data_IF_759850511442
#
_entry.id   IF_759850511442
#
_cell.length_a   1.000
_cell.length_b   1.000
_cell.length_c   1.000
_cell.angle_alpha   90.00
_cell.angle_beta   90.00
_cell.angle_gamma   90.00
#
_symmetry.space_group_name_H-M   'P 1'
#
loop_
_entity.id
_entity.type
_entity.pdbx_description
1 polymer ?
#
# COMPACT_ATOMS: atom_id res chain seq x y z
N UNK A 1 18.24 12.89 46.75
CA UNK A 1 17.43 13.76 47.23
C UNK A 1 16.65 13.61 45.71
N UNK A 2 15.82 12.72 45.63
CA UNK A 2 14.31 12.55 46.23
C UNK A 2 13.62 13.86 45.56
N UNK A 3 12.78 13.00 44.76
CA UNK A 3 10.96 13.67 44.71
C UNK A 3 10.56 13.45 43.01
N UNK A 4 10.07 12.01 42.53
CA UNK A 4 8.93 11.15 42.89
C UNK A 4 7.28 12.53 42.66
N UNK A 5 6.98 12.01 41.57
CA UNK A 5 5.38 11.44 40.77
C UNK A 5 4.43 12.81 41.02
N UNK A 6 3.72 12.73 40.87
CA UNK A 6 2.46 11.65 40.14
C UNK A 6 1.29 11.97 39.37
N UNK A 7 1.16 10.71 38.76
CA UNK A 7 0.15 9.84 38.54
C UNK A 7 -1.53 10.63 38.83
N UNK A 8 -2.64 10.43 37.42
CA UNK A 8 -3.42 11.02 36.94
C UNK A 8 -4.73 10.02 36.06
N UNK A 9 -4.88 8.86 36.60
CA UNK A 9 -6.19 8.15 36.10
C UNK A 9 -7.33 8.91 36.35
N UNK A 10 -7.95 8.81 35.53
CA UNK A 10 -9.57 9.43 35.41
C UNK A 10 -10.55 8.36 34.37
N UNK A 11 -10.97 7.58 35.09
CA UNK A 11 -12.04 6.53 34.93
C UNK A 11 -13.23 6.79 34.59
N UNK A 12 -14.13 6.47 34.32
CA UNK A 12 -15.83 6.02 34.17
C UNK A 12 -16.74 7.48 34.32
N UNK A 13 -17.67 7.52 33.17
CA UNK A 13 -19.20 7.81 33.80
C UNK A 13 -19.77 6.92 32.81
N UNK A 14 -20.71 6.05 32.93
CA UNK A 14 -21.73 5.03 32.74
C UNK A 14 -23.21 6.52 32.82
N UNK A 15 -24.18 6.28 32.24
CA UNK A 15 -25.24 6.92 32.87
C UNK A 15 -26.39 6.39 31.68
N UNK A 16 -27.46 5.22 32.01
CA UNK A 16 -28.14 5.22 31.33
C UNK A 16 -29.54 6.03 31.65
N UNK A 17 -31.10 5.77 30.57
CA UNK A 17 -31.64 6.22 30.52
C UNK A 17 -32.33 6.72 29.42
N UNK A 18 -33.47 5.67 28.53
CA UNK A 18 -35.24 5.33 28.80
C UNK A 18 -35.81 5.93 28.14
N UNK A 19 -36.73 5.17 27.27
CA UNK A 19 -37.90 5.08 27.20
C UNK A 19 -38.31 5.84 25.70
N UNK A 20 -38.82 5.21 24.71
CA UNK A 20 -40.23 6.04 23.96
C UNK A 20 -39.99 5.67 22.26
N UNK A 21 -40.75 5.28 21.89
CA UNK A 21 -41.08 5.33 20.37
C UNK A 21 -41.60 6.41 19.81
N UNK A 22 -41.41 5.72 18.37
CA UNK A 22 -42.51 6.34 17.20
C UNK A 22 -41.38 5.93 16.02
N UNK A 23 -42.14 5.67 15.21
CA UNK A 23 -42.07 5.46 13.12
C UNK A 23 -41.66 5.83 12.91
N UNK A 24 -41.24 5.13 11.99
CA UNK A 24 -41.18 5.20 10.34
C UNK A 24 -40.00 5.51 9.47
N UNK A 25 -38.88 5.19 8.41
CA UNK A 25 -38.49 5.83 7.73
C UNK A 25 -37.27 4.93 7.21
N UNK A 26 -37.14 4.17 6.40
CA UNK A 26 -36.22 3.11 5.73
C UNK A 26 -34.79 3.45 5.85
N UNK A 27 -33.92 3.05 6.06
CA UNK A 27 -32.24 2.90 5.55
C UNK A 27 -32.49 0.91 5.79
N UNK A 28 -31.61 0.31 4.64
CA UNK A 28 -31.22 -0.76 4.47
C UNK A 28 -30.11 -1.09 5.25
N UNK A 29 -30.58 -2.18 6.61
CA UNK A 29 -29.60 -2.78 7.51
C UNK A 29 -29.29 -3.69 6.76
N UNK A 30 -27.94 -3.84 6.65
CA UNK A 30 -27.19 -4.91 6.64
C UNK A 30 -27.07 -6.38 7.33
N UNK A 31 -28.43 -7.32 6.87
CA UNK A 31 -28.59 -8.45 8.01
C UNK A 31 -27.26 -9.42 7.37
N UNK A 32 -26.51 -9.70 8.33
CA UNK A 32 -25.78 -11.04 7.97
C UNK A 32 -26.39 -11.74 6.90
N UNK A 33 -26.62 -12.41 5.96
CA UNK A 33 -26.69 -13.68 5.05
C UNK A 33 -26.24 -14.78 5.87
N UNK A 34 -26.98 -15.86 5.91
CA UNK A 34 -26.38 -17.20 6.40
C UNK A 34 -25.43 -17.77 5.37
N UNK A 35 -24.75 -18.54 5.26
CA UNK A 35 -23.98 -19.32 4.56
C UNK A 35 -24.84 -20.16 3.50
N UNK A 36 -26.22 -20.22 4.25
CA UNK A 36 -26.49 -21.56 3.57
C UNK A 36 -27.39 -20.95 2.37
N UNK A 37 -27.94 -19.53 2.74
CA UNK A 37 -28.26 -18.23 1.72
C UNK A 37 -27.78 -17.99 0.43
N UNK A 38 -26.31 -18.15 0.68
CA UNK A 38 -25.31 -17.53 -0.50
C UNK A 38 -25.24 -18.80 -1.15
N UNK A 39 -24.87 -20.30 -0.35
CA UNK A 39 -25.17 -21.19 -1.41
C UNK A 39 -26.16 -21.52 -2.13
N UNK A 40 -27.42 -21.28 -1.50
CA UNK A 40 -28.75 -21.46 -2.34
C UNK A 40 -28.50 -20.34 -3.72
N UNK A 41 -28.09 -19.52 -3.59
CA UNK A 41 -27.98 -18.05 -4.46
C UNK A 41 -27.13 -18.51 -5.77
N UNK A 42 -25.37 -19.33 -5.22
CA UNK A 42 -24.73 -19.24 -6.36
C UNK A 42 -25.11 -20.51 -6.99
N UNK A 43 -25.80 -21.97 -6.68
CA UNK A 43 -25.95 -23.50 -7.31
C UNK A 43 -27.21 -23.36 -7.49
N UNK A 44 -28.14 -22.34 -7.17
CA UNK A 44 -29.39 -22.29 -7.83
C UNK A 44 -29.77 -21.71 -8.81
N UNK A 45 -28.90 -20.45 -9.15
CA UNK A 45 -29.02 -20.03 -10.56
C UNK A 45 -28.15 -20.60 -12.04
N UNK A 46 -27.55 -21.88 -10.88
CA UNK A 46 -26.74 -22.72 -13.03
C UNK A 46 -27.32 -23.69 -13.27
N UNK A 47 -28.26 -23.88 -12.67
CA UNK A 47 -29.21 -24.87 -13.46
C UNK A 47 -30.65 -25.01 -13.70
N UNK A 48 -30.76 -24.15 -14.74
CA UNK A 48 -32.28 -23.90 -15.23
C UNK A 48 -32.22 -23.57 -16.56
N UNK A 49 -32.00 -25.51 -17.06
CA UNK A 49 -32.08 -25.83 -18.47
C UNK A 49 -32.83 -27.03 -18.48
N UNK A 50 -33.82 -27.51 -18.27
CA UNK A 50 -34.48 -28.67 -19.09
C UNK A 50 -34.90 -30.07 -18.40
N UNK A 51 -35.91 -30.24 -18.19
CA UNK A 51 -37.03 -30.99 -17.76
C UNK A 51 -36.93 -32.41 -17.00
N UNK A 52 -37.26 -32.74 -15.91
CA UNK A 52 -37.07 -33.43 -15.29
C UNK A 52 -36.88 -34.19 -14.16
N UNK A 53 -38.12 -34.30 -13.69
CA UNK A 53 -38.37 -34.57 -11.43
C UNK A 53 -37.57 -35.82 -11.19
N UNK A 54 -36.62 -35.73 -10.42
CA UNK A 54 -35.84 -36.43 -9.45
C UNK A 54 -36.00 -35.71 -8.16
N UNK A 55 -36.85 -36.13 -7.55
CA UNK A 55 -36.73 -35.97 -5.89
C UNK A 55 -35.12 -36.11 -5.08
N UNK A 56 -34.97 -35.56 -4.81
CA UNK A 56 -33.58 -35.51 -4.17
C UNK A 56 -33.73 -36.42 -2.63
N UNK A 57 -34.80 -37.01 -2.37
CA UNK A 57 -35.01 -37.61 -0.84
C UNK A 57 -35.39 -39.31 -0.96
N UNK A 58 -34.58 -39.93 -2.28
CA UNK A 58 -34.21 -40.93 -2.76
C UNK A 58 -32.33 -41.42 -2.44
N UNK A 59 -31.94 -40.38 -2.31
CA UNK A 59 -30.58 -40.51 -2.30
C UNK A 59 -30.35 -40.60 -0.46
N UNK A 60 -30.70 -40.31 0.36
CA UNK A 60 -29.97 -40.53 1.89
C UNK A 60 -31.30 -40.99 2.60
N UNK A 61 -32.30 -41.76 2.30
CA UNK A 61 -32.80 -42.19 3.30
C UNK A 61 -33.67 -43.50 2.71
N UNK A 62 -32.83 -45.00 3.14
CA UNK A 62 -33.28 -46.07 3.27
C UNK A 62 -32.83 -47.24 4.20
N UNK A 63 -32.34 -47.02 5.30
CA UNK A 63 -32.52 -48.82 5.29
C UNK A 63 -33.45 -49.72 5.47
N UNK A 64 -32.83 -50.98 5.39
CA UNK A 64 -33.38 -51.83 5.18
C UNK A 64 -33.71 -53.18 4.49
N UNK A 65 -33.00 -54.10 4.76
CA UNK A 65 -33.46 -55.57 4.62
C UNK A 65 -32.85 -56.51 3.70
N UNK A 66 -32.54 -57.96 3.98
CA UNK A 66 -32.50 -59.13 3.55
C UNK A 66 -31.87 -59.40 2.74
N UNK A 67 -30.62 -60.10 3.13
CA UNK A 67 -30.61 -61.84 2.40
C UNK A 67 -29.91 -62.19 1.51
N UNK A 68 -28.97 -62.89 1.21
CA UNK A 68 -28.38 -63.15 -0.45
C UNK A 68 -27.24 -63.87 0.02
N UNK A 69 -27.31 -65.22 0.57
CA UNK A 69 -26.47 -66.68 0.37
C UNK A 69 -25.45 -66.43 -0.76
N UNK A 70 -24.18 -66.73 -0.47
CA UNK A 70 -23.55 -66.58 -2.30
C UNK A 70 -22.03 -66.35 -1.96
N UNK A 71 -21.17 -67.82 -1.95
CA UNK A 71 -19.91 -67.63 -1.81
C UNK A 71 -18.62 -66.91 -3.00
N UNK A 72 -17.47 -66.67 -2.42
CA UNK A 72 -16.25 -66.55 -3.00
C UNK A 72 -15.00 -65.79 -2.56
N UNK A 73 -14.60 -66.49 -2.86
CA UNK A 73 -13.42 -65.50 -2.01
C UNK A 73 -12.06 -64.50 -3.06
N UNK A 74 -11.98 -63.34 -2.61
CA UNK A 74 -10.90 -62.79 -3.34
C UNK A 74 -10.39 -61.59 -2.28
N UNK A 75 -9.48 -62.16 -1.83
CA UNK A 75 -8.70 -61.28 -1.15
C UNK A 75 -8.18 -59.81 -2.08
N UNK A 76 -9.41 -59.11 -2.09
CA UNK A 76 -9.32 -57.65 -2.81
C UNK A 76 -8.46 -57.13 -1.82
N UNK A 77 -6.78 -56.97 -2.08
CA UNK A 77 -6.31 -56.13 -1.60
C UNK A 77 -6.08 -54.81 -1.59
N UNK A 78 -6.90 -54.03 -0.80
CA UNK A 78 -7.74 -52.72 -0.50
C UNK A 78 -6.22 -52.07 -0.32
N UNK A 79 -5.80 -51.50 -1.40
CA UNK A 79 -4.34 -50.85 -1.73
C UNK A 79 -4.93 -49.22 -1.24
N UNK A 80 -5.06 -48.84 0.01
CA UNK A 80 -5.01 -47.45 0.79
C UNK A 80 -4.14 -47.08 -0.02
N UNK A 81 -4.80 -45.66 -1.13
CA UNK A 81 -4.42 -44.95 -1.51
C UNK A 81 -4.50 -43.67 -0.09
N UNK A 82 -2.88 -44.20 0.46
CA UNK A 82 -2.96 -43.17 1.86
C UNK A 82 -2.84 -41.65 0.65
N UNK A 83 -3.91 -40.84 0.46
CA UNK A 83 -3.31 -39.84 -0.22
C UNK A 83 -2.37 -38.21 0.94
N UNK A 84 -1.34 -38.93 0.77
CA UNK A 84 -0.04 -38.28 1.61
C UNK A 84 -0.56 -36.76 1.39
N UNK A 85 -1.41 -36.56 2.78
CA UNK A 85 -1.51 -34.83 2.89
C UNK A 85 -0.33 -34.10 2.27
N UNK A 86 -0.25 -33.07 1.74
CA UNK A 86 1.23 -32.46 1.51
C UNK A 86 1.51 -31.92 2.71
N UNK A 87 2.78 -31.71 3.10
CA UNK A 87 3.35 -31.78 4.80
C UNK A 87 2.59 -29.96 4.73
N UNK A 88 2.64 -29.86 5.87
CA UNK A 88 2.28 -28.47 6.33
C UNK A 88 3.40 -27.29 5.41
N UNK A 89 3.16 -26.24 5.16
CA UNK A 89 4.46 -25.29 5.27
C UNK A 89 4.61 -24.60 6.65
N UNK A 90 5.53 -24.14 6.38
CA UNK A 90 5.84 -23.03 7.58
C UNK A 90 5.37 -21.64 6.83
N UNK A 91 5.22 -20.59 7.99
CA UNK A 91 4.70 -19.23 7.95
C UNK A 91 5.84 -18.70 7.20
N UNK A 92 5.26 -18.02 6.26
CA UNK A 92 6.21 -16.53 5.11
C UNK A 92 6.72 -15.40 5.86
N UNK A 93 8.37 -14.96 5.71
CA UNK A 93 8.58 -14.48 6.61
C UNK A 93 8.77 -12.83 5.37
N UNK A 94 8.26 -11.60 6.34
CA UNK A 94 8.52 -10.93 5.17
C UNK A 94 9.91 -9.91 6.25
N UNK A 95 10.60 -9.51 4.82
CA UNK A 95 11.40 -8.39 5.41
C UNK A 95 11.22 -7.23 4.51
N UNK A 96 11.56 -6.38 4.67
CA UNK A 96 11.70 -4.73 4.95
C UNK A 96 13.16 -4.25 3.57
N UNK A 97 12.26 -3.92 2.29
CA UNK A 97 13.70 -3.99 1.01
C UNK A 97 13.60 -2.43 1.42
N UNK A 98 14.40 -1.71 1.44
CA UNK A 98 14.64 0.24 2.02
C UNK A 98 15.38 -0.10 0.52
N UNK A 99 14.48 0.92 -0.35
CA UNK A 99 15.05 1.65 -1.51
C UNK A 99 14.97 2.84 -1.47
N UNK A 100 15.96 3.76 -2.67
CA UNK A 100 15.65 5.19 -2.40
C UNK A 100 15.11 5.84 -3.80
N UNK A 101 14.35 6.73 -3.73
CA UNK A 101 13.76 7.33 -5.17
C UNK A 101 14.74 7.15 -5.77
N UNK A 102 16.03 6.99 -6.26
CA UNK A 102 16.69 7.07 -7.30
C UNK A 102 16.92 5.60 -7.58
N UNK A 103 16.87 4.47 -7.00
CA UNK A 103 16.89 3.16 -7.05
C UNK A 103 15.43 2.87 -7.68
N UNK A 104 14.38 3.69 -7.21
CA UNK A 104 13.03 3.37 -7.58
C UNK A 104 12.62 3.93 -9.21
N UNK A 105 14.01 4.95 -9.76
CA UNK A 105 13.48 5.67 -10.61
C UNK A 105 14.66 4.94 -11.74
N UNK A 106 15.45 4.26 -11.52
CA UNK A 106 16.31 3.65 -12.68
C UNK A 106 16.58 2.59 -12.49
N UNK A 107 15.73 1.62 -11.55
CA UNK A 107 16.14 0.38 -10.90
C UNK A 107 17.03 -0.16 -10.98
N UNK A 108 17.51 -1.16 -10.00
CA UNK A 108 18.29 -1.81 -9.20
C UNK A 108 18.49 -2.99 -8.50
N UNK A 109 20.00 -3.48 -8.78
CA UNK A 109 20.08 -4.78 -8.18
C UNK A 109 20.41 -4.85 -7.11
N UNK A 110 19.76 -5.27 -5.88
CA UNK A 110 20.10 -5.47 -4.46
C UNK A 110 20.42 -6.87 -4.56
N UNK A 111 21.15 -7.23 -3.89
CA UNK A 111 21.91 -8.52 -2.55
C UNK A 111 21.80 -8.36 -1.26
N UNK A 112 20.64 -9.06 -1.00
CA UNK A 112 20.80 -9.19 0.48
C UNK A 112 21.08 -10.15 1.10
N UNK A 113 22.22 -10.65 2.09
CA UNK A 113 22.33 -11.72 3.35
C UNK A 113 21.29 -12.09 4.07
N UNK A 114 20.99 -13.56 3.70
CA UNK A 114 19.54 -14.00 4.99
C UNK A 114 20.62 -14.90 5.54
N UNK A 115 20.36 -15.48 6.80
CA UNK A 115 20.59 -16.32 7.55
C UNK A 115 19.08 -17.08 7.76
N UNK A 116 19.29 -18.49 7.42
CA UNK A 116 17.78 -19.04 7.46
C UNK A 116 18.30 -20.63 8.08
N UNK A 117 17.15 -21.15 9.00
CA UNK A 117 17.31 -22.12 9.77
C UNK A 117 16.81 -23.15 8.17
N UNK A 118 17.69 -24.27 8.12
CA UNK A 118 17.76 -25.51 7.47
C UNK A 118 17.24 -26.93 8.00
N UNK A 119 16.93 -27.79 7.67
CA UNK A 119 16.97 -29.05 8.34
C UNK A 119 18.63 -29.65 7.75
N UNK A 120 19.46 -29.68 8.19
CA UNK A 120 20.10 -30.43 7.47
C UNK A 120 20.10 -32.58 7.52
N UNK A 121 20.28 -32.85 6.37
CA UNK A 121 19.47 -34.03 5.98
C UNK A 121 20.30 -35.65 6.53
N UNK A 122 21.54 -34.85 6.87
CA UNK A 122 22.52 -35.57 7.69
C UNK A 122 22.05 -36.12 9.09
N UNK A 123 22.35 -35.12 9.69
CA UNK A 123 21.78 -34.94 11.43
C UNK A 123 19.98 -34.76 11.33
N UNK A 124 19.35 -34.66 10.51
CA UNK A 124 18.29 -34.16 10.44
C UNK A 124 17.68 -33.03 11.89
N UNK A 125 19.33 -32.37 12.36
CA UNK A 125 18.85 -30.92 13.22
C UNK A 125 19.09 -29.85 12.35
N UNK A 126 18.44 -29.18 13.02
CA UNK A 126 18.66 -27.77 12.60
C UNK A 126 19.60 -27.14 12.51
N UNK A 127 20.15 -26.35 11.58
CA UNK A 127 21.38 -25.58 11.38
C UNK A 127 20.86 -23.94 10.39
N UNK A 128 21.93 -23.27 10.79
CA UNK A 128 22.14 -21.90 10.13
C UNK A 128 22.62 -21.69 8.61
N UNK A 129 21.73 -21.53 8.06
CA UNK A 129 22.92 -21.06 6.46
C UNK A 129 22.15 -19.77 6.08
N UNK A 130 23.27 -19.82 5.47
CA UNK A 130 23.32 -18.07 4.74
C UNK A 130 23.10 -17.99 3.61
N UNK A 131 22.69 -17.30 2.58
CA UNK A 131 21.96 -17.23 1.63
C UNK A 131 22.17 -15.55 1.27
N UNK A 132 22.49 -15.72 -0.34
CA UNK A 132 22.58 -14.46 -0.44
C UNK A 132 21.23 -14.24 -1.73
N UNK A 133 20.47 -13.34 -1.50
CA UNK A 133 19.00 -13.28 -2.29
C UNK A 133 19.90 -12.16 -3.20
N UNK A 134 19.75 -12.46 -4.61
CA UNK A 134 19.59 -11.03 -5.31
C UNK A 134 18.58 -10.74 -6.20
N UNK A 135 17.39 -9.15 -5.73
CA UNK A 135 16.42 -8.84 -6.03
C UNK A 135 16.77 -7.25 -7.14
N UNK A 136 15.92 -7.99 -7.98
CA UNK A 136 15.79 -6.86 -9.13
C UNK A 136 14.66 -5.99 -8.77
N UNK A 137 15.49 -4.45 -8.37
CA UNK A 137 14.32 -3.59 -8.30
C UNK A 137 14.05 -2.76 -10.02
N UNK A 138 12.93 -3.12 -10.30
CA UNK A 138 12.36 -2.17 -11.34
C UNK A 138 11.64 -0.81 -11.47
N UNK A 139 11.75 -0.22 -12.32
CA UNK A 139 11.50 0.82 -12.37
C UNK A 139 10.20 1.38 -12.09
N UNK A 140 9.88 2.44 -11.35
CA UNK A 140 8.30 2.73 -10.91
C UNK A 140 7.55 1.74 -9.78
N UNK A 141 8.38 0.70 -9.53
CA UNK A 141 8.09 0.15 -7.98
C UNK A 141 7.63 1.32 -7.01
N UNK A 142 6.77 0.98 -6.43
CA UNK A 142 6.12 1.47 -4.94
C UNK A 142 5.87 0.65 -3.95
N UNK A 143 6.41 1.75 -2.74
CA UNK A 143 5.66 1.73 -1.16
C UNK A 143 4.72 0.21 -1.22
N UNK A 144 5.01 -0.83 -0.82
CA UNK A 144 3.70 -2.27 -0.53
C UNK A 144 4.19 -3.18 -1.78
N UNK A 145 5.28 -2.95 -2.50
CA UNK A 145 5.28 -4.48 -3.74
C UNK A 145 6.12 -5.32 -3.23
N UNK A 146 6.09 -6.24 -3.50
CA UNK A 146 5.66 -7.35 -2.80
C UNK A 146 6.56 -8.36 -3.75
N UNK A 147 8.11 -8.86 -3.66
CA UNK A 147 8.37 -9.94 -3.93
C UNK A 147 8.57 -10.81 -3.42
N UNK A 148 7.96 -11.96 -3.64
CA UNK A 148 8.21 -13.18 -3.13
C UNK A 148 9.48 -13.91 -3.84
N UNK A 149 10.20 -15.42 -2.97
CA UNK A 149 11.08 -15.88 -2.70
C UNK A 149 10.84 -17.29 -1.99
N UNK A 150 10.35 -18.33 -2.99
CA UNK A 150 9.34 -19.74 -2.63
C UNK A 150 10.33 -20.27 -2.10
N UNK A 151 9.97 -21.29 -0.81
CA UNK A 151 10.75 -22.17 -0.25
C UNK A 151 12.04 -21.71 0.21
N UNK A 152 12.47 -20.52 0.51
CA UNK A 152 13.58 -19.79 0.74
C UNK A 152 13.54 -19.18 2.44
N UNK A 153 12.43 -19.61 2.91
CA UNK A 153 12.05 -19.55 4.72
C UNK A 153 12.70 -20.27 5.67
N UNK A 154 12.17 -20.50 6.75
CA UNK A 154 13.09 -21.50 7.69
C UNK A 154 12.17 -22.96 7.02
N UNK A 155 12.79 -24.02 7.65
CA UNK A 155 12.92 -25.14 7.67
C UNK A 155 12.17 -26.19 8.86
N UNK A 156 11.20 -26.34 9.50
CA UNK A 156 10.94 -27.33 10.58
C UNK A 156 11.30 -28.67 9.87
N UNK A 157 11.50 -29.82 10.92
CA UNK A 157 11.56 -31.08 10.67
C UNK A 157 10.23 -30.87 10.19
N UNK A 158 9.69 -32.12 9.49
CA UNK A 158 8.26 -32.45 8.79
C UNK A 158 7.01 -31.58 8.32
N UNK A 159 7.59 -30.21 8.07
CA UNK A 159 7.23 -29.20 7.23
C UNK A 159 7.96 -28.81 5.52
N UNK A 160 7.64 -28.38 5.07
CA UNK A 160 8.12 -27.69 3.90
C UNK A 160 8.58 -25.62 4.46
N UNK A 161 9.50 -25.57 3.84
CA UNK A 161 9.80 -24.49 3.93
C UNK A 161 9.02 -23.36 3.64
N UNK A 162 8.84 -22.25 4.37
CA UNK A 162 8.29 -20.94 4.41
C UNK A 162 8.86 -20.25 3.07
N UNK A 163 7.96 -19.56 2.30
CA UNK A 163 8.40 -18.24 1.72
C UNK A 163 9.15 -17.12 2.28
N UNK A 164 10.24 -16.56 1.60
CA UNK A 164 10.62 -15.44 1.96
C UNK A 164 9.90 -14.01 0.94
N UNK A 165 9.18 -13.16 1.89
CA UNK A 165 8.45 -12.19 1.16
C UNK A 165 9.45 -10.57 1.14
N UNK A 166 10.21 -10.00 0.14
CA UNK A 166 10.58 -8.89 0.12
C UNK A 166 9.39 -7.45 0.11
N UNK A 167 9.44 -6.94 1.25
CA UNK A 167 8.63 -5.62 0.88
C UNK A 167 9.23 -4.64 0.83
N UNK A 168 8.83 -3.37 -0.55
CA UNK A 168 9.58 -2.50 -0.57
C UNK A 168 9.11 -1.52 0.21
N UNK A 169 10.34 -0.87 0.51
CA UNK A 169 9.99 0.45 1.33
C UNK A 169 10.86 1.74 0.96
N UNK A 170 10.14 3.02 0.56
CA UNK A 170 10.51 3.89 0.26
C UNK A 170 11.47 4.76 1.31
N UNK A 171 13.07 4.81 1.33
CA UNK A 171 13.49 6.24 2.04
C UNK A 171 12.99 7.28 2.14
N UNK A 172 13.39 8.23 2.71
CA UNK A 172 13.16 9.83 2.23
C UNK A 172 14.00 10.02 1.50
N UNK A 173 14.17 11.03 1.02
CA UNK A 173 14.43 11.93 0.07
C UNK A 173 14.79 13.52 0.25
N UNK A 174 16.10 14.17 0.22
CA UNK A 174 15.97 15.71 0.77
C UNK A 174 15.29 16.39 -0.33
N UNK A 175 15.11 16.20 -1.03
CA UNK A 175 14.82 17.35 -2.29
C UNK A 175 13.43 17.13 -2.55
N UNK A 176 12.90 15.69 -2.59
CA UNK A 176 11.58 14.89 -3.48
C UNK A 176 10.96 14.04 -2.42
N UNK A 177 9.47 14.60 -2.75
CA UNK A 177 8.55 13.81 -1.73
C UNK A 177 7.90 12.87 -3.01
N UNK A 178 7.55 11.80 -2.94
CA UNK A 178 6.65 10.71 -3.86
C UNK A 178 5.43 10.98 -3.79
N UNK A 179 4.20 11.58 -4.17
CA UNK A 179 2.85 11.37 -4.54
C UNK A 179 2.62 10.25 -5.35
N UNK A 180 2.32 8.87 -5.25
CA UNK A 180 1.97 8.18 -6.37
C UNK A 180 3.10 8.27 -7.70
N UNK A 181 2.88 8.86 -8.89
CA UNK A 181 3.61 8.05 -10.05
C UNK A 181 4.13 9.64 -9.65
N UNK A 182 4.03 10.81 -9.30
CA UNK A 182 4.48 12.20 -9.44
C UNK A 182 5.67 12.43 -8.01
N UNK A 183 6.44 13.49 -8.74
CA UNK A 183 7.46 14.16 -7.25
C UNK A 183 6.49 15.64 -6.99
N UNK A 184 6.87 15.75 -5.80
CA UNK A 184 6.55 16.60 -5.39
C UNK A 184 8.08 17.58 -4.55
N UNK A 185 8.49 18.76 -5.24
CA UNK A 185 9.82 19.35 -4.85
C UNK A 185 9.13 20.78 -4.01
N UNK A 186 9.99 21.38 -3.11
CA UNK A 186 9.48 22.75 -2.50
C UNK A 186 10.94 23.23 -2.56
N UNK A 187 10.54 24.32 -3.68
CA UNK A 187 11.39 25.62 -3.74
C UNK A 187 11.58 26.67 -2.88
N UNK A 188 12.83 26.37 -2.04
CA UNK A 188 12.61 27.62 -1.64
C UNK A 188 12.77 29.20 -2.09
N UNK A 189 12.56 30.04 -2.01
CA UNK A 189 12.18 31.22 -2.82
C UNK A 189 12.44 32.56 -1.98
N UNK A 190 13.13 33.51 -2.78
CA UNK A 190 12.98 34.54 -2.13
C UNK A 190 12.09 35.63 -1.92
N UNK A 191 11.33 36.19 -1.19
CA UNK A 191 10.10 37.00 -1.48
C UNK A 191 10.21 38.06 -2.50
N UNK A 192 11.26 38.62 -2.56
CA UNK A 192 11.68 39.76 -3.89
C UNK A 192 11.45 38.64 -5.34
N UNK A 193 11.72 37.92 -5.23
CA UNK A 193 11.81 36.65 -6.73
C UNK A 193 10.73 36.37 -6.28
N UNK A 194 9.98 35.99 -5.32
CA UNK A 194 8.38 35.63 -5.31
C UNK A 194 7.53 36.69 -6.37
N UNK A 195 7.67 37.92 -6.08
CA UNK A 195 6.95 38.66 -6.25
C UNK A 195 7.31 38.94 -8.33
N UNK A 196 8.82 38.88 -8.24
CA UNK A 196 8.96 39.07 -9.55
C UNK A 196 8.61 37.88 -10.80
N UNK A 197 8.85 37.00 -10.68
CA UNK A 197 8.70 35.67 -11.05
C UNK A 197 9.80 35.14 -11.39
N UNK A 198 10.12 34.12 -9.96
CA UNK A 198 11.39 33.04 -9.88
C UNK A 198 11.38 31.72 -10.72
N UNK A 199 12.77 31.76 -11.01
CA UNK A 199 13.31 30.67 -12.01
C UNK A 199 14.16 29.91 -10.95
N UNK A 200 13.81 28.99 -10.41
CA UNK A 200 14.12 27.58 -9.92
C UNK A 200 14.59 26.80 -10.69
N UNK A 201 16.01 26.47 -9.63
CA UNK A 201 16.62 25.32 -10.91
C UNK A 201 16.83 24.21 -10.03
N UNK A 202 16.09 23.36 -10.51
CA UNK A 202 15.97 21.67 -9.91
C UNK A 202 16.67 20.56 -10.68
N UNK A 203 17.37 20.12 -9.44
CA UNK A 203 18.02 18.88 -9.97
C UNK A 203 17.53 17.71 -10.08
N UNK A 204 16.98 16.95 -10.99
CA UNK A 204 16.04 15.90 -11.00
C UNK A 204 16.72 14.66 -10.23
N UNK A 205 15.84 13.28 -10.54
CA UNK A 205 16.75 12.05 -9.68
C UNK A 205 17.83 11.53 -10.97
N UNK A 206 17.87 11.92 -12.04
CA UNK A 206 18.66 11.26 -13.22
C UNK A 206 19.88 12.14 -13.15
N UNK A 207 19.71 13.55 -12.57
CA UNK A 207 20.67 14.19 -11.87
C UNK A 207 20.91 15.30 -13.65
N UNK A 208 20.02 15.60 -14.06
CA UNK A 208 19.65 17.01 -14.92
C UNK A 208 19.73 17.82 -13.99
N UNK A 209 19.74 19.26 -14.52
CA UNK A 209 19.25 20.23 -14.00
C UNK A 209 18.28 21.02 -14.86
N UNK A 210 17.06 21.38 -14.17
CA UNK A 210 15.64 21.82 -14.94
C UNK A 210 15.99 23.39 -14.60
N UNK A 211 15.54 24.24 -15.55
CA UNK A 211 15.18 25.64 -15.31
C UNK A 211 13.26 25.27 -15.10
N UNK A 212 13.06 26.03 -13.91
CA UNK A 212 11.47 26.41 -14.12
C UNK A 212 11.26 26.91 -13.63
N UNK A 213 11.07 28.01 -14.44
CA UNK A 213 10.20 29.31 -14.28
C UNK A 213 8.58 29.62 -14.15
N UNK A 214 8.47 30.60 -13.16
CA UNK A 214 7.13 30.96 -13.14
C UNK A 214 7.18 32.39 -13.36
N UNK A 215 5.98 32.72 -14.36
CA UNK A 215 5.13 33.65 -15.05
C UNK A 215 4.45 34.66 -14.46
N UNK A 216 4.79 35.69 -13.36
CA UNK A 216 4.00 36.59 -13.09
C UNK A 216 4.37 35.86 -11.34
N UNK A 217 3.66 36.59 -9.60
CA UNK A 217 4.03 36.16 -9.00
C UNK A 217 3.54 34.83 -8.74
N UNK A 218 5.06 34.60 -7.62
CA UNK A 218 4.44 32.89 -6.76
C UNK A 218 4.20 33.23 -5.37
N UNK A 219 2.61 32.16 -5.65
CA UNK A 219 2.66 32.28 -4.14
C UNK A 219 2.40 30.99 -3.67
N UNK A 220 2.54 30.98 -2.19
CA UNK A 220 3.00 29.74 -1.57
C UNK A 220 1.78 28.49 -1.78
N UNK A 221 0.94 29.09 -2.24
CA UNK A 221 -0.41 27.95 -2.81
C UNK A 221 -0.20 27.23 -4.29
N UNK A 222 0.66 28.42 -4.70
CA UNK A 222 0.61 28.00 -6.17
C UNK A 222 1.38 26.77 -6.15
N UNK A 223 1.38 26.00 -7.28
CA UNK A 223 2.14 24.53 -7.70
C UNK A 223 2.56 24.90 -9.42
N UNK A 224 3.81 24.99 -9.93
CA UNK A 224 4.39 24.11 -10.94
C UNK A 224 4.49 22.84 -11.35
N UNK A 225 3.41 22.71 -12.52
CA UNK A 225 3.87 21.07 -12.89
C UNK A 225 4.28 21.19 -13.95
N UNK A 226 5.43 20.28 -14.25
CA UNK A 226 6.56 19.72 -15.33
C UNK A 226 6.09 18.63 -15.57
N UNK A 227 5.35 18.24 -16.75
CA UNK A 227 5.52 17.25 -17.49
C UNK A 227 6.05 16.41 -17.33
N UNK A 228 6.00 14.53 -17.16
CA UNK A 228 6.93 13.67 -17.70
C UNK A 228 8.23 13.83 -16.76
N UNK A 229 8.33 14.71 -15.83
CA UNK A 229 9.90 14.63 -15.07
C UNK A 229 9.48 14.37 -13.58
N UNK A 230 8.34 13.28 -13.43
CA UNK A 230 8.07 11.84 -11.82
C UNK A 230 9.07 10.98 -12.43
N UNK A 231 8.21 10.22 -11.48
CA UNK A 231 8.59 8.73 -11.45
C UNK A 231 7.98 8.06 -12.76
N UNK A 232 8.83 7.07 -13.11
CA UNK A 232 8.22 5.97 -14.08
C UNK A 232 7.31 5.45 -13.82
N UNK A 233 6.28 4.78 -15.01
CA UNK A 233 4.94 4.09 -14.58
C UNK A 233 5.79 2.39 -14.33
N UNK A 234 5.78 1.72 -13.51
CA UNK A 234 5.60 0.47 -13.41
C UNK A 234 4.94 -0.12 -14.29
N UNK A 235 4.28 -0.06 -14.86
CA UNK A 235 3.32 -0.88 -16.28
C UNK A 235 4.36 -0.54 -17.43
N UNK A 236 4.51 1.13 -17.82
CA UNK A 236 5.41 1.85 -18.45
C UNK A 236 6.37 2.24 -18.42
N UNK A 237 7.91 1.87 -18.16
CA UNK A 237 8.86 2.82 -17.67
C UNK A 237 9.60 3.95 -18.78
N UNK A 238 9.02 4.00 -19.59
CA UNK A 238 8.61 4.98 -20.61
C UNK A 238 7.93 6.41 -20.30
N UNK A 239 7.04 5.87 -19.77
CA UNK A 239 6.48 7.26 -19.36
C UNK A 239 6.20 7.27 -18.04
N UNK A 240 6.13 8.54 -17.74
CA UNK A 240 6.81 9.19 -16.49
C UNK A 240 5.95 10.16 -15.65
N UNK A 241 5.25 10.51 -14.88
CA UNK A 241 4.34 11.51 -14.31
C UNK A 241 4.97 12.50 -14.09
N UNK A 242 4.57 13.22 -13.04
CA UNK A 242 4.91 14.98 -13.14
C UNK A 242 5.54 15.11 -11.92
N UNK A 243 6.42 16.27 -12.56
CA UNK A 243 6.89 17.23 -11.59
C UNK A 243 6.02 18.32 -10.86
N UNK A 244 5.55 18.80 -9.13
CA UNK A 244 5.11 19.50 -8.88
C UNK A 244 6.37 20.33 -8.05
N UNK A 245 6.42 21.65 -8.75
CA UNK A 245 7.25 22.44 -8.07
C UNK A 245 6.52 23.20 -6.83
N UNK A 246 5.89 22.97 -5.86
CA UNK A 246 5.71 24.27 -4.86
C UNK A 246 6.29 25.43 -4.30
N UNK A 247 6.62 26.28 -3.91
CA UNK A 247 7.30 27.31 -3.55
C UNK A 247 6.60 27.45 -1.84
N UNK A 248 8.16 27.77 -1.17
CA UNK A 248 8.04 28.20 0.24
C UNK A 248 8.91 29.56 0.16
N UNK A 249 8.17 30.43 0.71
CA UNK A 249 8.61 31.90 0.43
C UNK A 249 9.28 32.24 1.68
N UNK A 250 10.22 32.94 1.70
CA UNK A 250 11.16 33.05 2.66
C UNK A 250 10.93 34.95 2.82
N UNK A 251 10.86 35.34 3.81
CA UNK A 251 10.59 36.64 4.21
C UNK A 251 11.62 37.29 4.89
N UNK A 252 12.07 38.39 4.55
CA UNK A 252 13.40 39.06 5.40
C UNK A 252 12.79 39.25 6.94
N UNK A 253 13.80 39.00 7.46
CA UNK A 253 13.72 39.10 9.13
C UNK A 253 13.39 40.51 9.68
N UNK A 254 14.15 41.35 8.94
CA UNK A 254 14.04 42.64 9.09
C UNK A 254 14.33 43.77 7.69
N UNK A 255 13.41 44.26 7.78
CA UNK A 255 13.43 45.88 6.42
C UNK A 255 13.92 47.15 7.03
N UNK A 256 15.18 47.86 6.73
CA UNK A 256 15.16 49.31 6.75
C UNK A 256 13.58 50.05 6.43
N UNK A 257 13.82 51.61 7.17
CA UNK A 257 13.05 52.01 6.76
C UNK A 257 12.55 52.39 5.27
N UNK A 258 13.70 52.51 4.86
CA UNK A 258 13.98 53.03 2.91
C UNK A 258 13.18 52.12 2.43
N UNK A 259 13.58 50.70 2.64
CA UNK A 259 13.17 49.74 2.12
C UNK A 259 11.13 49.66 2.32
N UNK A 260 10.83 49.27 3.73
CA UNK A 260 9.70 49.87 3.91
C UNK A 260 8.73 50.91 3.05
N UNK A 261 9.32 51.83 3.03
CA UNK A 261 8.76 52.82 2.12
C UNK A 261 9.06 52.21 0.62
N UNK A 262 9.59 52.20 0.18
CA UNK A 262 10.21 51.56 -1.06
C UNK A 262 8.99 49.90 -1.51
N UNK A 263 8.26 49.31 -0.68
CA UNK A 263 7.45 48.17 -0.72
C UNK A 263 5.80 48.79 -0.77
N UNK A 264 5.67 49.67 0.22
CA UNK A 264 4.73 50.18 0.43
C UNK A 264 3.93 51.06 -1.24
N UNK A 265 5.05 51.56 -1.48
CA UNK A 265 4.90 52.51 -2.87
C UNK A 265 4.90 51.37 -3.94
N UNK A 266 5.64 50.42 -3.98
CA UNK A 266 5.09 49.03 -4.99
C UNK A 266 3.93 48.65 -5.15
N UNK A 267 3.70 48.40 -3.59
CA UNK A 267 2.91 47.37 -3.19
C UNK A 267 1.75 48.15 -2.87
N UNK A 268 1.61 49.26 -2.50
CA UNK A 268 0.30 50.18 -2.10
C UNK A 268 -0.61 50.70 -3.15
N UNK A 269 0.28 50.66 -4.30
CA UNK A 269 -0.34 51.41 -5.03
C UNK A 269 -1.47 50.86 -6.20
N UNK A 270 -1.16 49.16 -6.15
CA UNK A 270 -1.63 48.05 -6.61
C UNK A 270 -3.02 47.88 -5.75
N UNK A 271 -3.03 48.20 -4.84
CA UNK A 271 -4.15 47.93 -3.69
C UNK A 271 -5.32 48.40 -4.09
N UNK A 272 -5.12 50.23 -4.28
CA UNK A 272 -5.83 50.85 -4.43
C UNK A 272 -6.52 50.89 -5.94
N UNK A 273 -5.69 50.11 -7.23
CA UNK A 273 -6.09 50.29 -8.37
C UNK A 273 -6.87 48.77 -8.72
N UNK A 274 -7.02 48.09 -8.17
CA UNK A 274 -7.73 46.52 -8.54
C UNK A 274 -9.01 46.41 -8.28
N UNK A 275 -9.82 47.36 -7.85
CA UNK A 275 -11.11 46.87 -7.49
C UNK A 275 -11.98 47.58 -7.99
N UNK A 276 -11.82 47.99 -9.61
CA UNK A 276 -12.80 48.61 -10.65
C UNK A 276 -12.38 47.71 -12.13
N UNK A 277 -13.36 46.96 -11.90
CA UNK A 277 -13.90 45.66 -13.31
C UNK A 277 -14.67 44.70 -13.09
N UNK A 278 -15.78 45.14 -12.59
CA UNK A 278 -16.73 44.09 -12.80
C UNK A 278 -17.41 44.65 -14.38
N UNK A 279 -17.60 44.22 -15.44
CA UNK A 279 -18.47 44.29 -16.49
C UNK A 279 -19.75 43.85 -16.20
N UNK A 280 -20.81 44.52 -16.34
CA UNK A 280 -22.03 44.22 -16.42
C UNK A 280 -22.81 43.03 -17.49
#
# INVERSE_FOLDING_TARGET
>A
MAAAGPGGTLSAALAAAGGGGGRAGGAGGFTPRSAEDIFREFFGASMGGGGGGGRFEDLFGGGGGFGGMGGGGGFGQQQQYQQQQPAPKDPDVSHALRCTLEELYTGATKRVKLTRTVVDRASGRPAGKEEVLSIEVKPGWKAGTKVRFEGKGDERPGARAGDIVFVIEEKPHERFRREGNNLVHVAKVGLADALCGPTVEVETLDRRVLAVSVSGVATPTATKVVKGEGMPLSRDPKAKGDLHVRFEIRFPSKLGDEEKALVRRALGEKAAGGEAASPA
#
